data_IF_649496304861
#
_entry.id   IF_649496304861
#
_cell.length_a   1.000
_cell.length_b   1.000
_cell.length_c   1.000
_cell.angle_alpha   90.00
_cell.angle_beta   90.00
_cell.angle_gamma   90.00
#
_symmetry.space_group_name_H-M   'P 1'
#
loop_
_entity.id
_entity.type
_entity.pdbx_description
1 polymer ?
#
# COMPACT_ATOMS: atom_id res chain seq x y z
N UNK A 1 -15.86 -3.10 8.04
CA UNK A 1 -15.68 -3.67 9.28
C UNK A 1 -14.10 -4.15 9.20
N UNK A 2 -12.98 -3.82 9.80
CA UNK A 2 -11.97 -4.23 9.67
C UNK A 2 -11.77 -5.71 10.79
N UNK A 3 -11.52 -6.89 10.29
CA UNK A 3 -11.74 -7.86 10.92
C UNK A 3 -10.56 -8.22 11.50
N UNK A 4 -10.41 -8.64 12.83
CA UNK A 4 -9.18 -8.84 13.98
C UNK A 4 -8.13 -10.00 13.35
N UNK A 5 -7.20 -10.56 13.02
CA UNK A 5 -6.25 -10.83 12.68
C UNK A 5 -6.26 -12.15 13.41
N UNK A 6 -6.75 -12.49 14.40
CA UNK A 6 -7.45 -13.55 15.67
C UNK A 6 -7.06 -14.71 14.71
N UNK A 7 -8.40 -15.00 13.66
CA UNK A 7 -8.76 -16.16 13.13
C UNK A 7 -8.09 -16.19 11.84
N UNK A 8 -6.76 -15.09 11.02
CA UNK A 8 -6.54 -14.85 9.69
C UNK A 8 -5.56 -16.17 10.01
N UNK A 9 -5.38 -17.14 8.70
CA UNK A 9 -4.28 -17.88 8.26
C UNK A 9 -3.24 -17.68 7.16
N UNK A 10 -1.93 -17.91 7.71
CA UNK A 10 -1.04 -17.82 6.10
C UNK A 10 -0.42 -18.96 5.49
N UNK A 11 -0.72 -19.47 4.48
CA UNK A 11 -0.06 -20.70 4.12
C UNK A 11 1.52 -20.34 4.00
N UNK A 12 2.37 -20.87 5.02
CA UNK A 12 3.72 -20.94 4.77
C UNK A 12 3.93 -22.45 3.93
N UNK A 13 5.10 -22.18 2.73
CA UNK A 13 5.77 -23.20 2.74
C UNK A 13 7.13 -23.23 2.82
N UNK A 14 7.50 -24.09 3.28
CA UNK A 14 9.26 -24.21 3.54
C UNK A 14 10.19 -24.93 2.79
N UNK A 15 11.12 -24.85 2.61
CA UNK A 15 12.33 -25.25 1.95
C UNK A 15 13.45 -25.25 2.37
N UNK A 16 14.11 -26.49 1.97
CA UNK A 16 15.27 -26.61 3.03
C UNK A 16 16.54 -25.44 2.56
N UNK A 17 16.70 -24.58 1.25
CA UNK A 17 17.26 -23.67 0.70
C UNK A 17 16.65 -22.84 -0.08
N UNK A 18 17.36 -22.19 -0.93
CA UNK A 18 16.91 -21.40 -2.10
C UNK A 18 16.76 -22.77 -3.46
N UNK A 19 16.81 -23.58 -3.52
CA UNK A 19 16.35 -24.71 -4.54
C UNK A 19 15.36 -25.23 -4.55
N UNK A 20 14.60 -24.60 -5.82
CA UNK A 20 12.98 -24.88 -6.14
C UNK A 20 12.55 -26.27 -5.83
N UNK A 21 13.58 -27.20 -5.76
CA UNK A 21 12.61 -28.58 -5.28
C UNK A 21 13.23 -29.39 -3.91
N UNK A 22 13.36 -28.50 -3.12
CA UNK A 22 14.21 -28.58 -1.63
C UNK A 22 12.62 -28.45 -0.80
N UNK A 23 11.49 -28.29 -0.94
CA UNK A 23 9.96 -28.40 -0.42
C UNK A 23 10.40 -29.78 0.68
N UNK A 24 10.21 -28.86 1.91
CA UNK A 24 9.91 -29.80 3.11
C UNK A 24 8.93 -29.58 3.76
N UNK A 25 7.84 -29.09 3.96
CA UNK A 25 6.23 -29.18 4.29
C UNK A 25 5.66 -27.39 3.53
N UNK A 26 4.63 -27.38 4.12
CA UNK A 26 3.94 -26.07 4.37
C UNK A 26 2.31 -26.12 5.45
N UNK A 27 1.78 -25.01 5.55
CA UNK A 27 1.15 -25.18 7.07
C UNK A 27 0.46 -23.74 7.26
N UNK A 28 -0.66 -23.79 7.40
CA UNK A 28 -1.45 -22.57 7.48
C UNK A 28 -1.24 -22.21 9.06
N UNK A 29 -0.67 -21.47 9.27
CA UNK A 29 -0.09 -20.50 10.46
C UNK A 29 -0.83 -19.42 10.87
N UNK A 30 -0.92 -19.05 12.27
CA UNK A 30 -1.37 -17.72 12.33
C UNK A 30 -0.60 -16.81 12.57
N UNK A 31 -0.90 -15.09 12.69
CA UNK A 31 0.12 -14.24 11.91
C UNK A 31 1.36 -14.31 13.70
N UNK A 32 0.70 -14.69 14.86
CA UNK A 32 1.43 -14.88 16.11
C UNK A 32 2.39 -15.81 15.97
N UNK A 33 2.03 -17.48 15.42
CA UNK A 33 2.86 -18.77 15.01
C UNK A 33 4.15 -18.17 13.87
N UNK A 34 3.61 -16.99 12.99
CA UNK A 34 4.21 -16.70 12.26
C UNK A 34 5.39 -16.01 12.33
N UNK A 35 5.13 -15.07 13.40
CA UNK A 35 6.09 -14.44 14.44
C UNK A 35 6.91 -14.87 15.19
N UNK A 36 6.23 -15.87 15.75
CA UNK A 36 7.54 -16.93 16.51
C UNK A 36 8.57 -18.01 15.85
N UNK A 37 8.03 -17.88 14.62
CA UNK A 37 8.79 -18.88 13.60
C UNK A 37 9.97 -18.12 13.49
N UNK A 38 9.89 -16.73 12.67
CA UNK A 38 10.56 -15.85 12.37
C UNK A 38 11.31 -15.32 13.07
N UNK A 39 11.19 -15.28 14.49
CA UNK A 39 12.22 -14.70 15.36
C UNK A 39 13.27 -15.79 15.98
N UNK A 40 12.82 -16.95 15.88
CA UNK A 40 13.77 -17.56 16.18
C UNK A 40 14.63 -18.21 14.66
N UNK A 41 15.94 -17.64 15.42
CA UNK A 41 17.38 -17.78 14.74
C UNK A 41 18.09 -18.95 14.88
N UNK A 42 19.27 -19.22 13.97
CA UNK A 42 20.33 -19.65 13.95
C UNK A 42 21.61 -19.18 13.80
N UNK A 43 22.88 -19.71 14.29
CA UNK A 43 24.38 -19.10 13.93
C UNK A 43 24.69 -20.40 12.96
N UNK A 44 25.21 -19.40 11.98
CA UNK A 44 25.40 -20.43 10.59
C UNK A 44 25.93 -19.32 9.83
N UNK A 45 27.45 -19.51 8.74
CA UNK A 45 27.81 -18.72 7.64
C UNK A 45 27.36 -18.86 6.79
N UNK A 46 26.18 -19.81 6.08
CA UNK A 46 25.60 -20.26 5.43
C UNK A 46 23.59 -19.37 5.48
N UNK A 47 23.23 -18.23 5.05
CA UNK A 47 22.15 -17.85 5.62
C UNK A 47 21.24 -18.68 5.10
N UNK A 48 21.27 -19.63 4.42
CA UNK A 48 19.90 -20.82 3.99
C UNK A 48 19.86 -21.97 4.81
N UNK A 49 20.39 -22.19 5.74
CA UNK A 49 21.06 -23.20 6.98
C UNK A 49 20.02 -22.57 8.04
N UNK A 50 18.59 -22.14 7.95
CA UNK A 50 17.58 -22.21 8.54
C UNK A 50 16.33 -22.43 7.49
N UNK A 51 16.36 -22.76 6.85
CA UNK A 51 15.68 -23.00 5.51
C UNK A 51 15.24 -21.32 5.06
N UNK A 52 14.02 -21.96 4.10
CA UNK A 52 13.77 -20.60 3.17
C UNK A 52 12.28 -21.07 3.16
N UNK A 53 11.57 -19.70 2.46
CA UNK A 53 9.75 -19.80 2.72
C UNK A 53 9.09 -19.20 1.56
N UNK A 54 8.27 -19.18 1.60
CA UNK A 54 7.21 -18.73 0.64
C UNK A 54 5.66 -18.58 1.23
N UNK A 55 5.04 -17.41 1.64
CA UNK A 55 3.54 -17.35 2.36
C UNK A 55 2.86 -16.65 1.36
N UNK A 56 1.85 -18.33 0.74
CA UNK A 56 0.97 -18.06 -0.22
C UNK A 56 0.13 -19.63 -1.03
N UNK A 57 -0.10 -19.84 -1.08
CA UNK A 57 -0.64 -20.87 -1.97
C UNK A 57 0.36 -21.42 -3.17
N UNK A 58 0.36 -22.86 -3.11
CA UNK A 58 0.87 -23.68 -4.34
C UNK A 58 0.18 -24.97 -4.91
N UNK A 59 0.64 -24.97 -6.10
CA UNK A 59 -0.24 -26.50 -6.35
C UNK A 59 0.28 -27.35 -5.92
N UNK A 60 -0.06 -28.50 -6.21
CA UNK A 60 0.35 -29.79 -5.53
C UNK A 60 1.62 -30.48 -5.91
N UNK A 61 1.92 -29.60 -6.75
CA UNK A 61 4.01 -30.08 -7.23
C UNK A 61 4.12 -28.66 -6.39
N UNK A 62 4.89 -29.01 -5.65
CA UNK A 62 5.28 -28.06 -4.36
C UNK A 62 6.75 -27.30 -4.53
N UNK A 63 7.12 -28.12 -6.43
CA UNK A 63 8.37 -27.15 -7.10
C UNK A 63 8.25 -25.85 -6.89
N UNK A 64 9.17 -24.40 -6.59
CA UNK A 64 9.12 -23.96 -6.25
C UNK A 64 9.11 -22.85 -7.95
N UNK A 65 8.09 -22.80 -8.72
CA UNK A 65 8.74 -21.86 -10.14
C UNK A 65 7.35 -20.76 -10.21
N UNK A 66 7.03 -20.17 -10.39
CA UNK A 66 6.00 -18.89 -11.31
C UNK A 66 4.95 -19.65 -12.11
N UNK A 67 5.25 -20.60 -12.21
CA UNK A 67 4.05 -21.82 -12.82
C UNK A 67 3.51 -22.49 -11.73
N UNK A 68 4.19 -22.77 -10.77
CA UNK A 68 3.21 -23.54 -9.53
C UNK A 68 2.81 -22.35 -8.54
N UNK A 69 3.03 -21.54 -8.22
CA UNK A 69 3.21 -20.30 -7.45
C UNK A 69 1.19 -19.84 -7.91
N UNK A 70 0.16 -19.75 -7.15
CA UNK A 70 -1.23 -19.70 -7.26
C UNK A 70 -0.79 -18.14 -6.65
N UNK A 71 -0.90 -18.28 -5.69
CA UNK A 71 -1.09 -16.90 -4.41
C UNK A 71 0.08 -16.69 -3.81
N UNK A 72 -0.14 -15.19 -3.12
CA UNK A 72 0.54 -14.67 -1.90
C UNK A 72 -0.31 -14.40 -1.21
N UNK A 73 -0.16 -14.48 0.23
CA UNK A 73 -0.80 -14.30 1.37
C UNK A 73 0.15 -13.03 1.64
N UNK A 74 1.60 -12.41 1.45
CA UNK A 74 1.85 -11.58 2.14
C UNK A 74 2.88 -10.84 0.56
N UNK A 75 2.84 -9.45 1.44
CA UNK A 75 4.09 -9.06 0.31
C UNK A 75 5.33 -9.15 1.00
N UNK A 76 6.65 -9.37 0.51
CA UNK A 76 7.83 -9.35 1.17
C UNK A 76 8.72 -8.90 0.35
N UNK A 77 9.26 -7.85 1.26
CA UNK A 77 10.58 -6.62 0.64
C UNK A 77 11.75 -6.65 1.06
N UNK A 78 12.37 -7.26 0.67
CA UNK A 78 14.29 -7.29 1.10
C UNK A 78 14.40 -5.56 1.25
N UNK A 79 14.23 -4.44 2.60
CA UNK A 79 15.13 -3.64 2.25
C UNK A 79 16.57 -3.64 2.63
N UNK A 80 17.24 -3.16 1.18
CA UNK A 80 18.98 -3.29 1.29
C UNK A 80 19.56 -1.25 1.11
N UNK A 81 20.62 -1.49 1.32
CA UNK A 81 21.18 -0.35 0.85
C UNK A 81 21.16 1.05 1.65
N UNK A 82 20.43 0.59 2.88
CA UNK A 82 20.16 2.12 3.78
C UNK A 82 21.25 2.57 4.05
N UNK A 83 20.95 4.21 4.58
CA UNK A 83 22.09 4.91 5.16
C UNK A 83 22.30 4.62 6.71
N UNK A 84 23.83 4.37 7.12
CA UNK A 84 24.11 4.12 8.76
C UNK A 84 22.80 5.13 9.56
N UNK A 85 22.32 5.06 10.64
CA UNK A 85 21.55 5.28 11.60
C UNK A 85 20.18 5.61 10.77
N UNK A 86 19.52 5.63 9.84
CA UNK A 86 18.25 4.89 9.16
C UNK A 86 16.82 4.52 9.70
N UNK A 87 16.13 5.42 10.76
CA UNK A 87 15.28 4.83 11.82
C UNK A 87 14.01 4.28 11.49
N UNK A 88 14.45 3.01 10.41
CA UNK A 88 13.30 2.06 9.32
C UNK A 88 11.84 1.87 10.86
N UNK A 89 12.57 1.34 11.45
CA UNK A 89 11.12 1.03 12.51
C UNK A 89 10.43 2.05 12.68
N UNK A 90 10.81 3.38 13.06
CA UNK A 90 10.06 4.32 13.75
C UNK A 90 9.01 4.77 12.28
N UNK A 91 9.71 5.05 11.25
CA UNK A 91 9.12 5.28 9.76
C UNK A 91 7.46 4.49 9.55
N UNK A 92 7.98 2.84 9.88
CA UNK A 92 7.12 2.25 9.49
C UNK A 92 5.62 2.27 10.31
N UNK A 93 6.24 2.41 11.95
CA UNK A 93 5.19 2.65 13.15
C UNK A 93 4.42 3.66 13.06
N UNK A 94 5.06 5.14 12.08
CA UNK A 94 4.06 6.15 11.78
C UNK A 94 3.56 5.48 10.54
N UNK A 95 4.10 4.99 9.57
CA UNK A 95 3.21 5.10 8.31
C UNK A 95 2.11 4.35 8.01
N UNK A 96 2.15 2.95 8.88
CA UNK A 96 1.76 1.28 8.61
C UNK A 96 1.06 1.36 9.85
N UNK A 97 -0.28 1.43 9.80
CA UNK A 97 -1.68 1.18 10.17
C UNK A 97 -2.35 -0.33 10.66
N UNK A 98 -1.50 -1.11 9.24
CA UNK A 98 -1.56 -2.31 9.47
C UNK A 98 -0.66 -3.55 10.27
N UNK A 99 -0.97 -4.57 10.28
CA UNK A 99 0.28 -5.49 10.64
C UNK A 99 1.50 -5.92 9.72
N UNK A 100 2.40 -5.86 10.55
CA UNK A 100 3.98 -6.24 9.14
C UNK A 100 5.14 -7.00 10.56
N UNK A 101 5.65 -7.62 9.65
CA UNK A 101 7.08 -8.12 10.41
C UNK A 101 8.00 -7.57 9.66
N UNK A 102 9.18 -6.81 10.49
CA UNK A 102 10.37 -6.41 10.50
C UNK A 102 11.48 -7.05 10.88
N UNK A 103 12.69 -7.70 10.18
CA UNK A 103 14.04 -8.47 11.00
C UNK A 103 14.80 -7.87 10.26
N UNK A 104 16.03 -8.01 10.86
CA UNK A 104 17.19 -7.90 9.77
C UNK A 104 17.71 -9.46 8.79
N UNK A 105 18.34 -9.40 7.94
CA UNK A 105 18.71 -10.28 6.96
C UNK A 105 19.91 -10.68 7.64
N UNK A 106 20.31 -12.03 6.94
CA UNK A 106 21.86 -12.44 7.08
C UNK A 106 22.73 -11.81 7.07
N UNK A 107 22.80 -10.79 6.13
CA UNK A 107 24.30 -9.79 5.38
C UNK A 107 24.03 -8.10 6.21
N UNK A 108 22.94 -7.98 7.55
CA UNK A 108 22.89 -6.95 8.43
C UNK A 108 24.42 -6.49 8.56
N UNK A 109 24.62 -5.08 8.48
CA UNK A 109 25.72 -4.80 9.36
C UNK A 109 25.19 -3.36 9.68
N UNK A 110 25.66 -2.80 11.32
CA UNK A 110 25.22 -1.50 11.15
C UNK A 110 25.64 -0.34 10.44
N UNK A 111 26.94 -0.35 9.91
CA UNK A 111 27.12 0.41 8.84
C UNK A 111 26.57 0.47 7.16
N UNK A 112 25.75 -0.77 7.16
CA UNK A 112 25.41 -1.34 6.13
C UNK A 112 23.91 -2.22 6.28
N UNK A 113 22.71 -1.22 6.97
CA UNK A 113 21.33 -1.67 7.25
C UNK A 113 20.75 -2.53 5.94
N UNK A 114 20.54 -3.58 6.54
CA UNK A 114 19.83 -4.67 5.69
C UNK A 114 18.21 -5.28 6.83
N UNK A 115 17.05 -4.95 6.19
CA UNK A 115 15.94 -5.71 6.86
C UNK A 115 14.86 -6.32 5.42
N UNK A 116 14.59 -7.49 6.11
CA UNK A 116 13.35 -8.00 5.39
C UNK A 116 11.90 -7.49 6.28
N UNK A 117 10.87 -7.01 5.53
CA UNK A 117 9.34 -6.53 5.83
C UNK A 117 9.25 -7.47 5.30
N UNK A 118 7.72 -7.63 5.98
CA UNK A 118 6.66 -9.02 5.84
C UNK A 118 5.06 -8.21 6.08
N UNK A 119 4.30 -8.04 5.16
CA UNK A 119 3.60 -7.24 5.02
C UNK A 119 2.13 -8.13 4.95
N UNK A 120 1.14 -8.92 5.60
CA UNK A 120 0.39 -10.09 5.80
C UNK A 120 -0.63 -9.92 5.02
N UNK A 121 -1.96 -10.07 4.39
CA UNK A 121 -2.35 -9.54 3.50
C UNK A 121 -4.10 -10.22 3.37
N UNK A 122 -5.02 -9.58 4.23
CA UNK A 122 -6.41 -9.97 4.10
C UNK A 122 -7.18 -10.80 3.74
N UNK A 123 -6.83 -10.86 2.09
CA UNK A 123 -6.52 -11.79 1.03
C UNK A 123 -5.85 -12.27 0.27
N UNK A 124 -5.55 -13.66 -0.27
CA UNK A 124 -4.50 -13.59 -1.24
C UNK A 124 -4.66 -12.79 -2.35
N UNK A 125 -3.35 -12.55 -2.90
CA UNK A 125 -3.35 -11.39 -4.54
C UNK A 125 -2.71 -12.88 -4.93
N UNK A 126 -2.83 -12.27 -6.98
CA UNK A 126 -2.34 -13.27 -7.54
C UNK A 126 -1.32 -12.53 -8.23
N UNK A 127 -0.40 -13.22 -9.09
CA UNK A 127 0.48 -12.59 -9.77
C UNK A 127 0.64 -11.10 -10.43
N UNK A 128 -0.98 -11.01 -11.26
CA UNK A 128 -0.82 -9.59 -11.59
C UNK A 128 -0.80 -8.54 -10.76
N UNK A 129 -1.14 -8.73 -9.41
CA UNK A 129 -0.93 -7.40 -8.43
C UNK A 129 0.70 -7.33 -7.47
N UNK A 130 1.01 -8.86 -7.86
CA UNK A 130 2.65 -8.61 -6.96
C UNK A 130 3.06 -7.88 -7.36
N UNK A 131 3.55 -7.60 -8.29
CA UNK A 131 5.07 -6.78 -8.71
C UNK A 131 4.41 -5.21 -8.73
N UNK A 132 3.12 -4.74 -9.36
CA UNK A 132 2.56 -3.70 -9.20
C UNK A 132 2.59 -2.75 -7.04
N UNK A 133 2.29 -3.90 -6.51
CA UNK A 133 2.04 -3.72 -5.14
C UNK A 133 3.08 -3.15 -4.34
N UNK A 134 4.89 -4.35 -5.22
CA UNK A 134 5.47 -4.20 -4.31
C UNK A 134 5.87 -2.44 -5.29
N UNK A 135 5.67 -2.67 -5.92
CA UNK A 135 6.52 -1.13 -6.52
C UNK A 135 5.89 0.38 -5.69
N UNK A 136 4.73 -0.04 -5.48
CA UNK A 136 3.95 1.00 -4.85
C UNK A 136 4.50 1.32 -3.54
N UNK A 137 4.67 -0.02 -2.78
CA UNK A 137 5.26 -0.02 -1.95
C UNK A 137 6.48 0.79 -1.75
N UNK A 138 8.01 0.57 -3.10
CA UNK A 138 8.91 1.05 -3.16
C UNK A 138 8.62 2.54 -3.46
N UNK A 139 7.55 2.74 -3.84
CA UNK A 139 7.59 4.49 -4.14
C UNK A 139 7.10 5.23 -2.39
N UNK A 140 6.40 4.58 -1.87
CA UNK A 140 5.97 5.09 -0.47
C UNK A 140 6.76 4.75 0.59
N UNK A 141 7.92 4.22 0.08
CA UNK A 141 9.01 3.98 1.35
C UNK A 141 9.66 5.27 0.98
N UNK A 142 9.98 4.93 -0.39
CA UNK A 142 11.29 6.07 -1.11
C UNK A 142 12.32 5.69 -0.88
N UNK A 143 12.17 3.95 -1.13
CA UNK A 143 13.69 2.54 -1.22
C UNK A 143 13.58 2.88 -2.89
N UNK A 144 14.70 2.02 -3.33
CA UNK A 144 14.81 1.59 -4.33
C UNK A 144 14.84 -0.25 -4.10
N UNK A 145 13.95 -1.04 -5.00
CA UNK A 145 14.40 -2.44 -4.84
C UNK A 145 15.18 -3.32 -6.15
N UNK A 146 15.57 -4.10 -5.57
CA UNK A 146 16.29 -4.59 -6.67
C UNK A 146 15.21 -5.48 -7.84
N UNK A 147 15.50 -5.84 -8.98
CA UNK A 147 15.05 -6.40 -9.99
C UNK A 147 14.37 -7.33 -9.37
N UNK A 148 15.26 -8.04 -8.90
CA UNK A 148 14.37 -9.54 -8.32
C UNK A 148 14.12 -9.89 -6.79
N UNK A 149 13.53 -8.67 -6.36
CA UNK A 149 12.59 -8.27 -5.28
C UNK A 149 11.39 -8.94 -6.14
N UNK A 150 10.86 -8.37 -7.01
CA UNK A 150 9.73 -8.37 -8.13
C UNK A 150 9.40 -9.98 -8.41
N UNK A 151 9.93 -11.09 -8.06
CA UNK A 151 10.04 -12.35 -8.74
C UNK A 151 9.32 -13.16 -7.98
N UNK A 152 7.98 -13.35 -8.70
CA UNK A 152 6.64 -13.81 -8.34
C UNK A 152 6.76 -15.42 -7.36
N UNK A 153 7.94 -16.00 -7.29
CA UNK A 153 7.85 -17.14 -6.87
C UNK A 153 8.78 -17.38 -6.24
N UNK A 154 9.84 -16.23 -5.69
CA UNK A 154 10.76 -15.72 -4.94
C UNK A 154 10.73 -16.40 -3.39
N UNK A 155 11.36 -17.33 -3.15
CA UNK A 155 11.61 -17.95 -1.46
C UNK A 155 12.45 -16.73 -0.94
N UNK A 156 12.29 -16.49 0.35
CA UNK A 156 12.69 -15.41 1.70
C UNK A 156 13.57 -16.50 2.62
N UNK A 157 14.61 -16.18 2.46
CA UNK A 157 15.53 -16.71 3.72
C UNK A 157 14.99 -16.61 5.14
N UNK A 158 15.13 -17.49 6.16
CA UNK A 158 14.28 -17.71 7.28
C UNK A 158 15.63 -16.98 8.10
N UNK A 159 15.45 -15.98 9.22
CA UNK A 159 16.35 -15.57 10.16
C UNK A 159 17.03 -16.64 10.02
N UNK A 160 18.67 -15.92 10.17
CA UNK A 160 19.75 -16.67 10.72
C UNK A 160 21.11 -15.41 11.05
N UNK A 161 21.96 -15.52 11.92
CA UNK A 161 22.75 -14.56 12.44
C UNK A 161 24.13 -15.37 11.82
N UNK A 162 24.84 -14.50 11.14
CA UNK A 162 26.09 -14.33 10.48
C UNK A 162 27.39 -15.12 11.57
N UNK A 163 27.70 -14.65 12.71
CA UNK A 163 28.17 -15.15 14.13
C UNK A 163 27.14 -14.61 15.32
N UNK A 164 27.78 -14.84 16.28
CA UNK A 164 26.91 -14.85 17.90
C UNK A 164 27.09 -13.19 17.96
N UNK A 165 27.91 -12.35 17.25
CA UNK A 165 27.69 -10.86 17.61
C UNK A 165 27.07 -10.26 16.55
N UNK A 166 26.35 -10.84 15.85
CA UNK A 166 25.63 -10.28 14.52
C UNK A 166 24.76 -9.53 15.08
N UNK A 167 23.87 -8.07 14.79
CA UNK A 167 23.13 -7.21 15.41
C UNK A 167 21.90 -8.13 14.72
N UNK A 168 20.73 -8.27 15.55
CA UNK A 168 19.56 -8.86 15.47
C UNK A 168 18.51 -8.01 15.89
N UNK A 169 17.77 -7.05 15.16
CA UNK A 169 16.48 -6.66 15.24
C UNK A 169 15.26 -7.47 14.30
N UNK A 170 14.76 -7.37 15.57
CA UNK A 170 13.35 -7.91 15.28
C UNK A 170 11.40 -6.77 15.74
N UNK A 171 11.44 -6.06 14.60
CA UNK A 171 9.94 -5.39 15.32
C UNK A 171 8.84 -5.67 14.94
N UNK A 172 7.77 -5.60 15.11
CA UNK A 172 6.27 -6.33 14.28
C UNK A 172 5.23 -5.44 14.73
N UNK A 173 4.14 -5.35 14.58
CA UNK A 173 3.02 -4.47 14.50
C UNK A 173 1.83 -5.76 13.75
N UNK A 174 1.13 -5.92 15.03
CA UNK A 174 0.03 -6.78 14.95
C UNK A 174 -1.70 -6.27 15.51
N UNK A 175 -1.93 -5.27 14.63
CA UNK A 175 -3.39 -5.13 14.47
C UNK A 175 -4.22 -5.56 13.35
N UNK A 176 -4.61 -4.99 11.98
CA UNK A 176 -5.26 -5.95 10.78
C UNK A 176 -4.33 -6.23 9.83
N UNK A 177 -4.12 -7.45 8.78
CA UNK A 177 -3.83 -7.41 7.71
C UNK A 177 -4.27 -6.40 6.68
N UNK A 178 -3.35 -6.33 5.88
CA UNK A 178 -3.56 -5.18 4.87
C UNK A 178 -4.73 -5.40 4.19
N UNK A 179 -5.68 -4.44 4.17
CA UNK A 179 -6.68 -4.72 2.54
C UNK A 179 -6.62 -4.49 1.26
N UNK A 180 -6.45 -5.45 1.09
CA UNK A 180 -6.43 -6.37 -0.22
C UNK A 180 -7.18 -5.87 -1.90
N UNK A 181 -8.54 -5.51 -0.63
CA UNK A 181 -9.13 -5.23 -2.28
C UNK A 181 -9.18 -3.73 -2.27
N UNK A 182 -8.95 -3.26 -1.33
CA UNK A 182 -8.23 -1.83 -1.80
C UNK A 182 -6.89 -1.45 -2.00
N UNK A 183 -6.11 -2.15 -2.11
CA UNK A 183 -4.73 -2.56 -2.66
C UNK A 183 -4.66 -2.61 -4.26
N UNK A 184 -5.48 -3.53 -4.06
CA UNK A 184 -5.96 -4.21 -5.80
C UNK A 184 -6.62 -2.91 -6.54
N UNK A 185 -7.61 -1.76 -5.94
CA UNK A 185 -8.47 -0.90 -7.07
C UNK A 185 -7.45 -0.06 -6.81
N UNK A 186 -6.53 0.32 -6.04
CA UNK A 186 -6.13 1.62 -5.98
C UNK A 186 -4.79 1.01 -7.10
N UNK A 187 -4.42 -0.40 -7.38
CA UNK A 187 -3.85 -0.45 -8.60
C UNK A 187 -4.16 -0.80 -9.99
N UNK A 188 -5.34 -0.95 -10.25
CA UNK A 188 -6.27 -0.82 -11.24
C UNK A 188 -6.57 0.70 -11.64
N UNK A 189 -6.91 1.31 -10.45
CA UNK A 189 -6.51 3.04 -11.01
C UNK A 189 -5.34 3.64 -11.85
N UNK A 190 -4.43 3.32 -10.79
CA UNK A 190 -2.73 3.47 -11.42
C UNK A 190 -3.32 2.89 -13.41
N UNK A 191 -3.34 1.28 -13.51
CA UNK A 191 -3.66 0.91 -14.66
C UNK A 191 -4.28 1.43 -15.38
N UNK A 192 -5.36 1.80 -15.34
CA UNK A 192 -6.40 2.67 -15.84
C UNK A 192 -6.10 4.22 -16.26
N UNK A 193 -5.51 4.76 -15.45
CA UNK A 193 -5.07 6.13 -15.90
C UNK A 193 -3.63 5.98 -17.22
N UNK A 194 -4.59 5.66 -17.99
CA UNK A 194 -4.26 6.18 -19.26
C UNK A 194 -5.39 6.80 -19.59
N UNK A 195 -5.97 8.50 -19.10
CA UNK A 195 -6.81 8.91 -19.37
C UNK A 195 -6.98 9.14 -20.70
N UNK A 196 -8.10 8.34 -21.67
CA UNK A 196 -8.57 9.27 -22.57
C UNK A 196 -9.26 10.45 -22.39
N UNK A 197 -8.64 11.56 -22.59
CA UNK A 197 -9.06 12.82 -22.75
C UNK A 197 -10.19 13.57 -23.07
N UNK A 198 -10.02 12.60 -24.33
CA UNK A 198 -11.45 12.81 -25.59
C UNK A 198 -12.85 12.67 -25.27
N UNK A 199 -12.69 11.78 -24.27
CA UNK A 199 -14.04 12.49 -23.84
C UNK A 199 -14.34 12.67 -22.34
N UNK A 200 -13.25 13.76 -21.97
CA UNK A 200 -13.62 14.02 -20.56
C UNK A 200 -14.04 15.94 -21.39
N UNK A 201 -15.04 16.30 -20.65
CA UNK A 201 -16.21 18.32 -21.57
C UNK A 201 -15.27 19.01 -20.97
N UNK A 202 -14.01 18.48 -19.55
CA UNK A 202 -13.14 19.37 -19.20
C UNK A 202 -12.21 18.26 -18.11
N UNK A 203 -10.85 19.00 -19.04
CA UNK A 203 -10.01 18.40 -18.33
C UNK A 203 -9.18 18.57 -17.34
N UNK A 204 -7.45 18.02 -17.06
CA UNK A 204 -6.92 18.78 -15.89
C UNK A 204 -6.42 20.34 -16.14
N UNK A 205 -6.25 20.79 -17.13
CA UNK A 205 -5.91 22.38 -17.56
C UNK A 205 -7.31 22.82 -16.88
N UNK A 206 -8.73 22.67 -17.16
CA UNK A 206 -9.80 23.21 -16.65
C UNK A 206 -9.90 23.81 -15.39
N UNK A 207 -9.22 22.59 -14.60
CA UNK A 207 -9.39 22.52 -12.99
C UNK A 207 -8.24 23.31 -12.45
N UNK A 208 -7.22 23.14 -12.86
CA UNK A 208 -6.08 24.10 -12.67
C UNK A 208 -5.87 25.60 -12.82
N UNK A 209 -7.39 26.15 -13.95
CA UNK A 209 -7.89 27.23 -14.00
C UNK A 209 -8.47 27.51 -12.91
N UNK A 210 -8.92 27.52 -12.43
CA UNK A 210 -10.16 27.69 -11.50
C UNK A 210 -9.67 27.34 -10.16
N UNK A 211 -9.10 26.41 -9.87
CA UNK A 211 -8.97 25.27 -8.47
C UNK A 211 -8.15 26.27 -7.56
N UNK A 212 -7.05 26.92 -7.74
CA UNK A 212 -6.55 27.73 -7.00
C UNK A 212 -7.21 29.00 -6.73
N UNK A 213 -8.02 29.15 -6.87
CA UNK A 213 -8.78 30.80 -6.45
C UNK A 213 -8.12 31.97 -7.40
N UNK A 214 -7.96 32.83 -6.69
CA UNK A 214 -7.31 34.73 -7.22
C UNK A 214 -7.77 34.92 -8.39
N UNK A 215 -9.42 34.52 -8.53
CA UNK A 215 -10.40 34.77 -9.82
C UNK A 215 -10.23 36.47 -9.64
N UNK A 216 -10.76 37.45 -10.60
CA UNK A 216 -11.00 38.39 -10.12
C UNK A 216 -12.82 38.73 -10.85
N UNK A 217 -13.12 40.24 -10.63
CA UNK A 217 -14.13 40.43 -10.84
C UNK A 217 -14.52 40.21 -12.40
N UNK A 218 -15.78 39.72 -12.45
CA UNK A 218 -15.30 39.08 -14.09
C UNK A 218 -15.33 37.83 -14.52
N UNK A 219 -14.61 37.06 -13.52
CA UNK A 219 -13.68 35.80 -14.11
C UNK A 219 -14.83 34.37 -14.09
N UNK A 220 -16.27 34.82 -13.88
CA UNK A 220 -16.68 33.71 -13.70
C UNK A 220 -17.07 32.67 -12.12
N UNK A 221 -16.55 33.40 -11.43
CA UNK A 221 -16.80 32.90 -9.88
C UNK A 221 -17.44 32.01 -9.01
N UNK A 222 -18.54 32.63 -9.58
CA UNK A 222 -20.01 31.52 -9.61
C UNK A 222 -20.17 30.67 -10.38
N UNK A 223 -19.45 30.74 -11.53
CA UNK A 223 -19.64 29.64 -12.40
C UNK A 223 -18.60 28.56 -11.96
N UNK A 224 -17.26 28.84 -11.52
CA UNK A 224 -16.23 28.02 -10.83
C UNK A 224 -16.66 27.61 -9.87
N UNK A 225 -17.55 28.36 -8.95
CA UNK A 225 -17.70 27.51 -7.58
C UNK A 225 -18.54 26.17 -7.74
N UNK A 226 -19.69 26.76 -8.68
CA UNK A 226 -20.87 25.51 -9.15
C UNK A 226 -19.95 24.64 -9.87
N UNK A 227 -19.38 24.87 -10.44
CA UNK A 227 -18.05 23.65 -10.79
C UNK A 227 -17.74 22.74 -10.47
N UNK A 228 -16.17 23.29 -9.33
CA UNK A 228 -15.88 22.81 -8.31
C UNK A 228 -16.87 22.07 -7.22
N UNK A 229 -17.94 22.49 -7.10
CA UNK A 229 -18.91 21.89 -6.04
C UNK A 229 -19.20 20.86 -6.65
N UNK A 230 -19.78 20.53 -7.78
CA UNK A 230 -20.73 19.57 -8.56
C UNK A 230 -19.48 18.51 -9.05
N UNK A 231 -18.04 19.02 -9.36
CA UNK A 231 -17.19 17.93 -9.50
C UNK A 231 -16.61 17.11 -7.96
N UNK A 232 -16.86 17.96 -6.92
CA UNK A 232 -16.25 17.37 -5.73
C UNK A 232 -17.36 16.09 -5.16
N UNK A 233 -18.55 17.09 -5.32
CA UNK A 233 -19.68 16.32 -4.70
C UNK A 233 -19.94 14.62 -5.79
N UNK A 234 -19.75 14.99 -7.50
CA UNK A 234 -19.40 13.83 -7.97
C UNK A 234 -17.96 12.35 -7.89
N UNK A 235 -17.70 13.29 -7.32
CA UNK A 235 -16.11 12.42 -6.85
C UNK A 235 -16.77 12.06 -5.18
N UNK A 236 -17.90 11.95 -4.39
CA UNK A 236 -17.96 11.37 -3.07
C UNK A 236 -17.00 12.16 -2.42
N UNK A 237 -16.32 13.24 -2.28
CA UNK A 237 -15.79 14.35 -1.75
C UNK A 237 -16.96 14.44 0.07
N UNK A 238 -16.59 14.15 1.24
CA UNK A 238 -17.64 14.85 2.72
C UNK A 238 -17.79 15.90 2.53
N UNK A 239 -18.74 16.32 2.70
CA UNK A 239 -19.85 17.74 2.39
C UNK A 239 -19.27 18.41 3.57
N UNK A 240 -18.85 18.52 4.37
CA UNK A 240 -17.89 19.13 5.58
C UNK A 240 -16.67 19.41 5.20
N UNK A 241 -16.29 18.78 4.57
CA UNK A 241 -14.71 19.03 3.82
C UNK A 241 -14.67 19.82 2.21
N UNK A 242 -15.89 19.70 1.95
CA UNK A 242 -16.23 20.32 0.67
C UNK A 242 -16.07 21.89 0.85
N UNK A 243 -16.99 21.62 1.94
CA UNK A 243 -17.24 23.28 2.44
C UNK A 243 -16.11 24.05 3.03
N UNK A 244 -15.43 23.45 3.88
CA UNK A 244 -14.60 23.96 4.90
C UNK A 244 -13.41 24.24 3.08
N UNK A 245 -12.79 23.69 2.38
CA UNK A 245 -12.00 23.60 1.12
C UNK A 245 -13.11 25.17 0.27
N UNK A 246 -14.05 24.85 -0.36
CA UNK A 246 -14.64 25.97 -1.04
C UNK A 246 -14.42 27.41 -0.40
N UNK A 247 -15.15 27.40 1.05
CA UNK A 247 -14.50 28.67 1.92
C UNK A 247 -12.94 29.21 1.98
N UNK A 248 -12.15 28.15 1.65
CA UNK A 248 -10.42 28.65 1.81
C UNK A 248 -10.83 29.03 0.58
N UNK A 249 -11.13 28.68 -0.79
CA UNK A 249 -10.95 29.17 -2.35
C UNK A 249 -11.87 30.53 -2.38
N UNK A 250 -12.76 30.41 -1.44
CA UNK A 250 -13.44 31.73 -1.78
C UNK A 250 -12.78 32.92 -1.77
N UNK A 251 -12.15 32.82 -0.09
CA UNK A 251 -11.20 33.63 0.24
C UNK A 251 -10.40 34.29 -0.21
N UNK A 252 -9.18 33.23 -1.18
CA UNK A 252 -8.53 33.82 -2.13
C UNK A 252 -8.73 34.13 -3.62
N UNK A 253 -9.81 34.41 -3.87
CA UNK A 253 -10.47 35.40 -4.94
C UNK A 253 -10.61 37.01 -4.59
N UNK A 254 -10.66 37.78 -5.22
CA UNK A 254 -10.24 38.92 -5.04
C UNK A 254 -11.45 39.92 -6.32
N UNK A 255 -12.36 39.87 -5.46
CA UNK A 255 -13.04 39.73 -4.26
C UNK A 255 -13.14 38.48 -3.91
N UNK A 256 -13.55 38.17 -3.03
CA UNK A 256 -14.45 37.49 -2.17
C UNK A 256 -16.08 37.24 -2.63
N UNK A 257 -16.64 36.09 -2.84
CA UNK A 257 -18.23 36.23 -3.04
C UNK A 257 -18.59 36.57 -1.79
N UNK A 258 -19.82 36.94 -1.63
CA UNK A 258 -20.39 37.10 -0.86
C UNK A 258 -21.13 35.97 0.04
N UNK A 259 -21.22 36.20 1.60
CA UNK A 259 -20.91 34.59 1.66
C UNK A 259 -22.73 33.85 1.89
N UNK A 260 -23.97 34.75 1.69
CA UNK A 260 -25.50 34.50 0.91
C UNK A 260 -25.33 34.08 0.13
N UNK A 261 -24.05 34.89 -1.55
CA UNK A 261 -24.24 33.75 -2.73
C UNK A 261 -23.31 32.82 -2.79
N UNK A 262 -22.35 32.73 -1.99
CA UNK A 262 -21.56 31.47 -1.62
C UNK A 262 -22.37 30.15 -1.47
N UNK A 263 -22.92 30.96 -0.37
CA UNK A 263 -24.00 29.45 0.56
C UNK A 263 -25.18 29.19 -0.29
N UNK A 264 -25.82 30.01 -1.30
CA UNK A 264 -26.91 29.41 -1.76
C UNK A 264 -26.16 28.82 -3.35
N UNK A 265 -25.20 29.09 -3.97
CA UNK A 265 -24.73 27.93 -5.08
C UNK A 265 -24.20 26.58 -4.08
N UNK A 266 -23.68 26.90 -3.44
CA UNK A 266 -23.15 25.54 -2.95
C UNK A 266 -24.46 24.83 -2.39
N UNK A 267 -25.28 25.20 -1.56
CA UNK A 267 -26.08 24.65 -0.85
C UNK A 267 -27.04 23.86 -2.58
N UNK A 268 -27.52 24.67 -3.72
CA UNK A 268 -28.07 24.17 -4.42
C UNK A 268 -27.51 23.31 -5.02
N UNK A 269 -26.47 23.28 -5.46
CA UNK A 269 -25.65 21.79 -6.29
C UNK A 269 -25.29 20.83 -5.26
N UNK A 270 -25.17 20.83 -3.94
CA UNK A 270 -25.34 19.77 -3.34
C UNK A 270 -26.41 19.21 -3.20
N UNK A 271 -27.57 20.02 -2.90
CA UNK A 271 -29.38 19.34 -2.78
C UNK A 271 -29.20 19.10 -4.23
N UNK A 272 -29.23 19.35 -5.14
CA UNK A 272 -29.23 18.54 -6.39
C UNK A 272 -28.55 17.02 -6.82
N UNK A 273 -27.28 17.27 -6.41
CA UNK A 273 -26.05 16.30 -6.47
C UNK A 273 -26.80 14.93 -5.88
N UNK A 274 -27.04 15.67 -4.65
CA UNK A 274 -28.18 14.19 -3.57
C UNK A 274 -29.06 14.02 -3.77
N UNK A 275 -30.30 14.74 -4.57
CA UNK A 275 -31.37 14.47 -5.36
C UNK A 275 -30.98 13.39 -6.47
N UNK A 276 -29.76 13.65 -7.04
CA UNK A 276 -29.97 12.51 -8.70
C UNK A 276 -28.70 11.15 -7.87
N UNK A 277 -28.54 11.36 -6.63
CA UNK A 277 -27.74 10.11 -6.07
C UNK A 277 -28.61 9.41 -5.28
N UNK A 278 -29.97 9.78 -4.83
CA UNK A 278 -31.24 8.97 -4.21
C UNK A 278 -32.34 8.84 -5.10
N UNK A 279 -32.20 9.08 -6.48
CA UNK A 279 -33.36 8.91 -7.69
C UNK A 279 -32.79 8.58 -8.65
N UNK A 280 -31.31 7.67 -8.93
CA UNK A 280 -30.98 6.77 -9.59
C UNK A 280 -31.14 5.29 -9.06
N UNK A 281 -32.38 4.87 -9.62
CA UNK A 281 -33.71 3.60 -9.19
C UNK A 281 -33.62 3.49 -11.21
#
# INVERSE_FOLDING_TARGET
MHTSNYNMKLMLNVYKNQYSNTHIGSKLVTFSELIKWLKATIISGDKYANFTFVIGDMKEDKHRNDANMISRHALTIDIDDLEPGTIVIDELKERFNFSYILYTTHNHEPHAPRYRLIIPLDKPITKKYYKPALQLFEKQLGLSFDDNAFDWSRCMARTSLKTKESEFVFDYQDTYFLDTEKLVAGLEVDETTSIDYSSMKRDSSHWDAIGYGGLTDGDGRNNALASITGHMMRKNVDINLIIGLLTTWNDSNKPPLQLKEFERTVRSIITKELKRRNGGA
#
